data_IF_346637664178
#
_entry.id   IF_346637664178
#
_cell.length_a   1.000
_cell.length_b   1.000
_cell.length_c   1.000
_cell.angle_alpha   90.00
_cell.angle_beta   90.00
_cell.angle_gamma   90.00
#
_symmetry.space_group_name_H-M   'P 1'
#
loop_
_entity.id
_entity.type
_entity.pdbx_description
1 polymer ?
#
# COMPACT_ATOMS: atom_id res chain seq x y z
N UNK A 1 13.42 -15.49 -16.93
CA UNK A 1 12.78 -15.63 -15.54
C UNK A 1 11.89 -14.88 -15.96
N UNK A 2 10.17 -15.74 -15.44
CA UNK A 2 9.00 -15.20 -15.36
C UNK A 2 8.95 -14.28 -14.72
N UNK A 3 8.28 -13.17 -14.79
CA UNK A 3 7.92 -11.96 -14.00
C UNK A 3 7.36 -12.13 -12.85
N UNK A 4 7.51 -11.60 -11.62
CA UNK A 4 7.36 -12.33 -9.98
C UNK A 4 6.08 -11.39 -10.41
N UNK A 5 5.34 -11.41 -8.94
CA UNK A 5 3.84 -11.25 -7.92
C UNK A 5 3.99 -9.60 -8.69
N UNK A 6 4.66 -8.95 -8.24
CA UNK A 6 4.44 -7.30 -8.37
C UNK A 6 4.78 -7.01 -9.48
N UNK A 7 5.29 -7.43 -10.47
CA UNK A 7 5.34 -7.08 -12.08
C UNK A 7 4.03 -7.18 -12.68
N UNK A 8 3.59 -8.85 -12.15
CA UNK A 8 2.17 -9.08 -13.36
C UNK A 8 1.47 -8.35 -12.44
N UNK A 9 1.13 -7.62 -11.32
CA UNK A 9 0.00 -6.94 -11.11
C UNK A 9 0.39 -5.87 -11.72
N UNK A 10 1.23 -5.15 -11.47
CA UNK A 10 2.08 -3.82 -12.31
C UNK A 10 1.11 -4.21 -13.75
N UNK A 11 1.34 -5.33 -14.35
CA UNK A 11 1.11 -5.52 -16.02
C UNK A 11 -0.28 -5.14 -15.96
N UNK A 12 -1.02 -5.86 -15.08
CA UNK A 12 -2.64 -5.95 -15.03
C UNK A 12 -2.85 -4.50 -14.95
N UNK A 13 -2.40 -3.57 -14.07
CA UNK A 13 -2.88 -2.25 -13.99
C UNK A 13 -2.40 -1.61 -15.25
N UNK A 14 -1.54 -1.86 -15.86
CA UNK A 14 -1.40 -0.87 -16.81
C UNK A 14 -2.60 -1.34 -18.22
N UNK A 15 -2.90 -3.04 -18.10
CA UNK A 15 -3.65 -3.39 -18.97
C UNK A 15 -5.14 -2.68 -18.83
N UNK A 16 -5.46 -2.19 -17.38
CA UNK A 16 -6.75 -1.38 -17.22
C UNK A 16 -7.48 -2.39 -16.15
N UNK A 17 -6.76 -3.77 -16.06
CA UNK A 17 -7.29 -5.02 -15.19
C UNK A 17 -7.65 -5.04 -13.67
N UNK A 18 -7.55 -4.32 -13.04
CA UNK A 18 -7.04 -3.82 -11.62
C UNK A 18 -7.88 -3.43 -10.85
N UNK A 19 -8.65 -3.30 -10.76
CA UNK A 19 -10.06 -2.05 -9.87
C UNK A 19 -9.48 -1.58 -8.27
N UNK A 20 -8.38 -2.30 -7.83
CA UNK A 20 -7.61 -2.31 -6.35
C UNK A 20 -6.44 -0.78 -7.12
N UNK A 21 -6.45 -0.59 -8.12
CA UNK A 21 -5.74 0.65 -8.21
C UNK A 21 -5.76 1.83 -7.95
N UNK A 22 -5.21 2.74 -7.17
CA UNK A 22 -5.53 3.93 -6.86
C UNK A 22 -5.54 5.00 -7.67
N UNK A 23 -4.27 5.16 -7.89
CA UNK A 23 -3.31 6.14 -8.33
C UNK A 23 -2.01 5.63 -9.42
N UNK A 24 -1.81 6.78 -10.07
CA UNK A 24 -0.24 6.38 -10.98
C UNK A 24 0.48 7.51 -9.81
N UNK A 25 1.87 7.44 -9.03
CA UNK A 25 2.18 8.21 -8.44
C UNK A 25 3.58 8.02 -9.73
N UNK A 26 4.11 9.11 -8.86
CA UNK A 26 6.11 9.63 -9.58
C UNK A 26 6.79 8.28 -9.64
N UNK A 27 7.16 7.28 -8.79
CA UNK A 27 7.42 5.95 -8.71
C UNK A 27 7.04 4.86 -9.36
N UNK A 28 5.67 5.10 -9.60
CA UNK A 28 5.23 3.29 -9.74
C UNK A 28 3.40 3.87 -9.73
N UNK A 29 2.78 2.90 -8.53
CA UNK A 29 1.20 2.72 -8.63
C UNK A 29 0.81 2.72 -6.81
N UNK A 30 0.04 3.41 -6.70
CA UNK A 30 -0.64 3.17 -5.34
C UNK A 30 -1.81 2.20 -5.23
N UNK A 31 -1.79 1.25 -5.01
CA UNK A 31 -2.39 0.06 -4.62
C UNK A 31 -3.24 0.32 -3.17
N UNK A 32 -4.62 -0.41 -3.56
CA UNK A 32 -5.58 -1.11 -1.90
C UNK A 32 -5.07 -2.61 -2.09
N UNK A 33 -4.35 -2.88 -0.76
CA UNK A 33 -3.42 -4.35 -0.64
C UNK A 33 -4.50 -5.20 -0.67
N UNK A 34 -4.17 -6.53 -1.14
CA UNK A 34 -5.40 -7.62 -1.40
C UNK A 34 -5.56 -7.94 0.58
N UNK A 35 -4.53 -8.30 0.99
CA UNK A 35 -4.45 -8.27 2.65
C UNK A 35 -5.38 -7.29 3.44
N UNK A 36 -6.40 -7.74 4.14
CA UNK A 36 -6.85 -6.71 5.10
C UNK A 36 -7.62 -6.84 6.06
N UNK A 37 -6.04 -7.59 7.34
CA UNK A 37 -6.54 -7.92 9.07
C UNK A 37 -6.93 -6.72 9.22
N UNK A 38 -8.30 -7.33 9.65
CA UNK A 38 -9.25 -6.56 10.50
C UNK A 38 -8.65 -6.61 12.00
N UNK A 39 -8.84 -5.52 13.02
CA UNK A 39 -9.09 -4.58 12.36
C UNK A 39 -8.16 -2.68 11.76
N UNK A 40 -6.95 -3.55 11.24
CA UNK A 40 -6.06 -2.49 10.50
C UNK A 40 -6.66 -2.56 8.97
N UNK A 41 -7.72 -2.12 8.76
CA UNK A 41 -7.98 -2.23 7.21
C UNK A 41 -7.82 -0.85 6.84
N UNK A 42 -7.59 -0.77 5.57
CA UNK A 42 -7.06 0.14 4.59
C UNK A 42 -5.78 0.14 4.79
N UNK A 43 -5.03 -1.25 4.80
CA UNK A 43 -3.65 -1.37 3.99
C UNK A 43 -3.23 -1.42 3.02
N UNK A 44 -2.19 -0.66 2.36
CA UNK A 44 -2.35 -0.11 1.13
C UNK A 44 -0.71 -0.50 0.75
N UNK A 45 -0.15 -0.11 -0.62
CA UNK A 45 0.59 -0.78 -1.12
C UNK A 45 1.76 0.70 -2.29
N UNK A 46 3.24 1.05 -2.01
CA UNK A 46 3.35 0.91 -3.38
C UNK A 46 4.04 0.38 -4.53
N UNK A 47 4.10 0.48 -5.50
CA UNK A 47 4.56 -0.58 -6.41
C UNK A 47 5.53 0.03 -7.28
N UNK A 48 6.76 0.32 -7.53
CA UNK A 48 7.56 1.22 -8.62
C UNK A 48 7.94 0.49 -9.52
N UNK A 49 7.42 1.50 -10.14
CA UNK A 49 7.63 1.04 -12.47
C UNK A 49 8.86 1.18 -13.00
N UNK A 50 10.12 1.48 -13.04
CA UNK A 50 10.68 -0.21 -12.95
C UNK A 50 10.39 -0.92 -11.38
N UNK A 51 10.78 -1.82 -11.18
CA UNK A 51 10.76 -2.79 -10.18
C UNK A 51 12.19 -3.50 -9.79
N UNK A 52 12.96 -2.87 -9.45
CA UNK A 52 14.31 -3.39 -8.67
C UNK A 52 14.22 -4.64 -7.46
N UNK A 53 15.16 -5.27 -7.18
CA UNK A 53 14.88 -6.14 -5.98
C UNK A 53 14.68 -5.40 -4.78
N UNK A 54 15.73 -4.19 -4.66
CA UNK A 54 15.72 -3.75 -3.29
C UNK A 54 15.46 -1.99 -3.50
N UNK A 55 15.16 -1.53 -2.71
CA UNK A 55 15.10 0.07 -2.07
C UNK A 55 16.53 0.80 -2.46
N UNK A 56 17.74 -0.33 -2.13
CA UNK A 56 19.05 0.44 -2.47
C UNK A 56 19.76 0.44 -4.13
N UNK A 57 18.74 -0.37 -4.75
CA UNK A 57 19.33 -0.66 -6.23
C UNK A 57 18.40 0.65 -6.95
N UNK A 58 17.91 1.93 -6.39
CA UNK A 58 16.62 2.75 -7.08
C UNK A 58 18.04 3.69 -7.42
N UNK A 59 17.95 4.32 -8.56
CA UNK A 59 18.61 6.01 -9.06
C UNK A 59 18.35 7.13 -7.93
N UNK A 60 19.23 7.98 -7.31
CA UNK A 60 18.71 8.84 -6.14
C UNK A 60 17.90 9.27 -6.14
N UNK A 61 17.07 9.87 -7.63
CA UNK A 61 15.95 10.28 -7.97
C UNK A 61 14.33 9.32 -7.76
N UNK A 62 14.64 8.34 -7.90
CA UNK A 62 14.00 7.42 -8.11
C UNK A 62 13.10 6.86 -6.26
N UNK A 63 14.15 7.05 -5.70
CA UNK A 63 14.09 6.67 -4.72
C UNK A 63 13.79 7.40 -3.38
N UNK A 64 13.81 8.68 -3.81
CA UNK A 64 13.75 10.01 -3.19
C UNK A 64 11.70 9.82 -3.89
N UNK A 65 11.31 9.43 -4.97
CA UNK A 65 9.99 9.69 -5.46
C UNK A 65 9.56 8.42 -4.67
N UNK A 66 9.86 7.48 -4.47
CA UNK A 66 9.34 6.04 -4.13
C UNK A 66 8.94 6.98 -2.54
N UNK A 67 10.22 6.77 -1.59
CA UNK A 67 10.35 7.31 -0.08
C UNK A 67 8.83 8.38 -0.21
N UNK A 68 9.14 9.37 -0.86
CA UNK A 68 7.89 10.56 -1.01
C UNK A 68 6.30 10.08 -1.10
N UNK A 69 6.43 9.09 -1.99
CA UNK A 69 5.16 8.52 -2.51
C UNK A 69 4.45 7.65 -1.56
N UNK A 70 4.68 6.93 -0.53
CA UNK A 70 4.74 6.12 0.58
C UNK A 70 3.97 6.61 1.45
N UNK A 71 4.78 7.74 2.10
CA UNK A 71 4.42 9.12 2.91
C UNK A 71 2.92 9.36 2.42
N UNK A 72 2.96 10.16 1.56
CA UNK A 72 1.63 10.71 0.39
C UNK A 72 0.72 10.23 0.47
N UNK A 73 0.86 8.55 0.01
CA UNK A 73 -0.32 7.34 0.23
C UNK A 73 -0.46 7.59 1.90
N UNK A 74 0.32 7.21 2.63
CA UNK A 74 -0.30 7.58 4.33
C UNK A 74 -0.80 8.51 4.75
N UNK A 75 -0.53 9.56 4.23
CA UNK A 75 -1.52 10.43 4.32
C UNK A 75 -2.93 10.97 4.13
N UNK A 76 -2.62 10.57 2.35
CA UNK A 76 -4.01 9.58 2.43
C UNK A 76 -5.02 8.85 3.34
N UNK A 77 -4.29 7.63 3.32
CA UNK A 77 -4.83 6.94 4.24
C UNK A 77 -5.43 7.40 5.64
N UNK A 78 -4.54 8.55 6.49
CA UNK A 78 -4.90 8.90 7.14
C UNK A 78 -6.06 9.56 7.46
N UNK A 79 -5.98 10.73 6.43
CA UNK A 79 -7.67 11.54 6.16
C UNK A 79 -8.55 10.48 5.91
N UNK A 80 -8.42 9.56 5.39
CA UNK A 80 -9.86 8.61 4.84
C UNK A 80 -9.94 7.77 6.06
N UNK A 81 -9.37 7.35 7.15
CA UNK A 81 -9.50 6.44 7.77
C UNK A 81 -9.47 7.12 9.50
N UNK A 82 -8.86 8.28 9.82
CA UNK A 82 -8.73 8.73 10.58
C UNK A 82 -7.65 7.85 11.74
N UNK A 83 -7.00 6.91 11.48
CA UNK A 83 -5.72 6.13 11.95
C UNK A 83 -4.83 7.02 12.49
N UNK A 84 -4.72 6.55 13.80
CA UNK A 84 -3.42 7.30 14.91
C UNK A 84 -1.99 7.55 13.93
N UNK A 85 -1.61 6.42 13.23
CA UNK A 85 -0.77 6.38 12.73
C UNK A 85 -0.57 5.54 11.39
N UNK A 86 0.76 5.83 11.10
CA UNK A 86 1.04 4.57 9.20
C UNK A 86 2.43 3.77 9.80
N UNK A 87 2.42 2.85 9.58
CA UNK A 87 3.56 1.75 9.94
C UNK A 87 3.79 1.50 8.34
N UNK A 88 5.31 1.91 8.19
CA UNK A 88 5.64 2.36 6.86
C UNK A 88 7.21 0.91 6.47
N UNK A 89 6.63 -0.46 6.11
CA UNK A 89 7.35 -1.37 5.72
C UNK A 89 8.21 -1.87 4.24
N UNK A 90 9.19 -2.05 4.32
CA UNK A 90 10.21 -2.18 3.14
C UNK A 90 10.68 -3.07 3.21
N UNK A 91 9.71 -4.40 3.16
CA UNK A 91 11.09 -5.85 3.36
C UNK A 91 11.36 -6.80 2.13
N UNK A 92 10.29 -6.85 1.41
CA UNK A 92 10.88 -7.67 -0.12
C UNK A 92 11.40 -8.66 0.14
N UNK A 93 11.67 -9.49 1.28
CA UNK A 93 11.92 -10.99 1.58
C UNK A 93 11.47 -12.19 1.46
N UNK A 94 10.28 -12.21 1.10
CA UNK A 94 9.22 -13.33 0.63
C UNK A 94 9.03 -13.25 -0.95
N UNK A 95 8.90 -12.02 -1.16
CA UNK A 95 8.95 -11.37 -3.01
C UNK A 95 10.20 -10.28 -2.81
N UNK A 96 10.93 -10.80 -3.79
CA UNK A 96 12.33 -10.31 -3.95
C UNK A 96 12.20 -9.11 -5.07
N UNK A 97 10.86 -8.65 -5.31
CA UNK A 97 10.73 -7.07 -6.38
C UNK A 97 10.16 -6.27 -5.15
N UNK A 98 10.73 -4.69 -5.12
CA UNK A 98 10.74 -3.81 -4.38
C UNK A 98 9.09 -3.30 -4.58
N UNK A 99 8.07 -3.57 -2.81
CA UNK A 99 7.59 -2.61 -2.79
C UNK A 99 7.29 -2.34 -1.26
N UNK A 100 6.35 -1.17 -1.06
CA UNK A 100 6.90 -0.70 0.07
C UNK A 100 5.04 -1.04 0.56
N UNK A 101 4.86 -1.31 2.12
CA UNK A 101 3.74 -1.60 2.76
C UNK A 101 3.38 -0.35 3.66
N UNK A 102 1.88 0.50 3.71
CA UNK A 102 1.28 1.24 4.05
C UNK A 102 0.18 0.83 5.10
N UNK A 103 0.62 0.76 6.13
CA UNK A 103 -0.61 0.01 7.21
C UNK A 103 -0.66 0.81 7.82
N UNK A 104 -2.22 1.38 8.20
CA UNK A 104 -2.73 2.36 9.28
C UNK A 104 -2.95 2.06 11.04
N UNK A 105 -2.44 2.15 11.67
CA UNK A 105 -2.75 1.84 12.87
C UNK A 105 -3.37 2.54 13.97
N UNK A 106 -4.79 1.83 14.68
CA UNK A 106 -5.68 3.04 15.41
C UNK A 106 -5.74 2.57 17.02
N UNK A 107 -6.22 3.81 17.33
CA UNK A 107 -5.86 4.14 18.60
C UNK A 107 -7.00 3.00 19.65
N UNK A 108 -7.80 2.62 18.96
CA UNK A 108 -8.69 1.56 19.46
C UNK A 108 -8.41 0.03 19.52
N UNK A 109 -6.97 -0.34 18.94
CA UNK A 109 -6.46 -1.70 19.02
C UNK A 109 -6.17 -1.96 19.80
N UNK A 110 -6.38 -3.31 19.96
CA UNK A 110 -5.88 -4.04 21.46
C UNK A 110 -4.41 -3.36 21.79
N UNK A 111 -4.35 -3.30 23.22
CA UNK A 111 -3.40 -2.42 23.88
C UNK A 111 -2.11 -3.32 23.72
N UNK A 112 -1.99 -4.49 23.74
CA UNK A 112 -1.11 -5.25 23.89
C UNK A 112 -0.50 -5.15 21.83
N UNK A 113 -1.46 -5.19 21.22
CA UNK A 113 -1.28 -5.54 19.33
C UNK A 113 -0.50 -4.06 19.24
N UNK A 114 -1.23 -3.37 19.54
CA UNK A 114 -0.82 -1.94 18.92
C UNK A 114 1.21 -1.58 19.06
N UNK A 115 1.60 -2.70 20.10
CA UNK A 115 2.57 -2.50 20.09
C UNK A 115 3.26 -2.53 19.22
N UNK A 116 3.40 -3.74 19.26
CA UNK A 116 3.91 -4.58 17.94
C UNK A 116 3.76 -4.05 16.29
N UNK A 117 4.69 -4.63 15.65
CA UNK A 117 4.73 -4.44 14.06
C UNK A 117 3.39 -4.92 13.67
N UNK A 118 2.62 -4.62 12.53
CA UNK A 118 1.77 -5.16 11.59
C UNK A 118 1.30 -6.69 11.44
N UNK A 119 2.71 -6.89 11.24
CA UNK A 119 3.36 -8.58 10.18
C UNK A 119 3.33 -9.12 11.93
N UNK A 120 3.65 -9.18 12.84
CA UNK A 120 3.35 -9.90 14.57
C UNK A 120 2.59 -9.65 15.15
N UNK A 121 1.49 -8.73 14.96
CA UNK A 121 0.32 -8.46 15.65
C UNK A 121 -0.85 -9.43 14.60
N UNK A 122 -0.53 -9.28 13.36
CA UNK A 122 -1.90 -9.63 12.44
C UNK A 122 -1.68 -10.25 11.47
N UNK A 123 -2.08 -11.37 11.63
CA UNK A 123 -2.72 -12.61 10.64
C UNK A 123 -2.87 -12.26 8.65
N UNK A 124 -1.79 -11.52 8.69
CA UNK A 124 -2.27 -11.09 6.99
C UNK A 124 -2.49 -12.11 6.03
N UNK A 125 -1.93 -12.87 6.14
CA UNK A 125 -2.07 -14.53 5.30
C UNK A 125 -3.23 -15.49 5.28
N UNK A 126 -4.15 -15.25 6.16
CA UNK A 126 -5.35 -15.46 6.57
C UNK A 126 -6.52 -14.47 6.70
N UNK A 127 -5.85 -13.04 6.38
CA UNK A 127 -7.20 -12.47 6.50
C UNK A 127 -8.03 -12.53 5.15
N UNK A 128 -9.06 -11.44 5.67
CA UNK A 128 -10.08 -11.26 4.19
C UNK A 128 -9.38 -10.55 2.80
N UNK A 129 -9.56 -10.89 2.07
CA UNK A 129 -9.27 -10.52 1.08
C UNK A 129 -10.07 -8.77 0.86
N UNK A 130 -9.59 -7.85 -0.17
CA UNK A 130 -10.11 -6.80 -0.69
C UNK A 130 -10.82 -6.78 -1.63
N UNK A 131 -11.55 -6.15 -1.57
CA UNK A 131 -12.59 -5.70 -2.56
C UNK A 131 -13.44 -4.85 -3.22
N UNK A 132 -12.91 -3.95 -3.81
CA UNK A 132 -12.62 -2.53 -4.09
C UNK A 132 -14.24 -2.27 -5.16
N UNK A 133 -14.53 -3.41 -5.63
CA UNK A 133 -15.71 -3.47 -5.99
C UNK A 133 -17.26 -3.48 -5.35
N UNK A 134 -17.01 -4.36 -4.23
CA UNK A 134 -17.86 -4.90 -3.36
C UNK A 134 -18.06 -3.76 -2.61
N UNK A 135 -17.44 -4.78 -0.98
CA UNK A 135 -17.72 -3.97 0.25
C UNK A 135 -16.86 -3.08 0.39
N UNK A 136 -15.56 -2.93 0.22
CA UNK A 136 -14.42 -1.81 0.28
C UNK A 136 -15.18 -0.59 -1.20
N UNK A 137 -15.74 -0.46 -1.62
CA UNK A 137 -16.33 0.16 -2.49
C UNK A 137 -16.03 1.93 -2.21
N UNK A 138 -16.86 2.36 -1.05
CA UNK A 138 -16.92 3.40 -0.47
C UNK A 138 -15.52 3.51 0.27
N UNK A 139 -15.11 3.02 1.14
CA UNK A 139 -13.86 3.21 1.16
C UNK A 139 -12.80 3.86 0.21
N UNK A 140 -12.43 2.64 -0.78
CA UNK A 140 -11.80 2.96 -2.06
C UNK A 140 -11.76 3.97 -2.50
N UNK A 141 -13.24 4.51 -2.56
CA UNK A 141 -13.42 5.60 -3.36
C UNK A 141 -12.82 6.91 -2.19
N UNK A 142 -13.14 7.15 -1.01
CA UNK A 142 -12.89 8.19 -0.44
C UNK A 142 -11.26 8.83 -0.62
N UNK A 143 -10.55 7.03 -0.36
CA UNK A 143 -9.02 6.93 -0.18
C UNK A 143 -8.34 7.86 -1.81
N UNK A 144 -9.25 7.36 -2.70
CA UNK A 144 -8.54 7.99 -4.15
C UNK A 144 -8.70 9.09 -3.73
N UNK A 145 -10.15 9.33 -3.79
CA UNK A 145 -10.27 10.89 -3.48
C UNK A 145 -9.32 11.90 -2.64
N UNK A 146 -8.92 11.36 -1.59
CA UNK A 146 -8.22 12.09 -0.68
C UNK A 146 -6.34 11.92 -1.32
N UNK A 147 -6.10 10.92 -1.69
CA UNK A 147 -5.00 11.11 -2.80
C UNK A 147 -5.25 11.75 -3.96
N UNK A 148 -5.77 11.43 -4.83
CA UNK A 148 -5.93 12.59 -5.63
C UNK A 148 -5.91 14.08 -5.38
N UNK A 149 -6.35 14.77 -4.07
CA UNK A 149 -6.59 15.63 -3.57
C UNK A 149 -4.82 16.32 -2.92
N UNK A 150 -4.56 15.42 -2.31
CA UNK A 150 -3.21 15.35 -2.15
C UNK A 150 -1.80 15.38 -3.46
N UNK A 151 -2.05 14.98 -4.32
CA UNK A 151 -1.33 14.86 -5.46
C UNK A 151 -1.49 16.46 -6.35
N UNK A 152 -2.71 16.75 -6.12
CA UNK A 152 -2.70 18.53 -6.93
C UNK A 152 -2.25 19.30 -6.10
N UNK A 153 -2.00 19.19 -4.64
CA UNK A 153 -1.30 20.18 -4.15
C UNK A 153 0.04 20.86 -4.49
#
# INVERSE_FOLDING_TARGET
MPPGPITNRINRIKAGDDPQCLARMASGYAILANQQPGPIVVCCMILPDPTPASVNDLPALQRADFMADLVLLGDAVLRATGAERINYLILCNQVPELHGHVVPRFADEDPVKRKLGPFEAYDFAGSRKADALGPDRDLFDRLQRALQDLMAC
#
